data_IF_502242161014
#
_entry.id   IF_502242161014
#
_cell.length_a   1.000
_cell.length_b   1.000
_cell.length_c   1.000
_cell.angle_alpha   90.00
_cell.angle_beta   90.00
_cell.angle_gamma   90.00
#
_symmetry.space_group_name_H-M   'P 1'
#
loop_
_entity.id
_entity.type
_entity.pdbx_description
1 polymer ?
#
# COMPACT_ATOMS: atom_id res chain seq x y z
N UNK A 1 4.83 -6.26 28.86
CA UNK A 1 5.95 -5.46 28.21
C UNK A 1 5.25 -4.01 27.58
N UNK A 2 5.66 -2.62 28.04
CA UNK A 2 4.80 -1.65 28.36
C UNK A 2 5.67 -0.55 27.80
N UNK A 3 4.60 0.42 26.86
CA UNK A 3 5.30 1.69 26.34
C UNK A 3 5.05 2.33 27.18
N UNK A 4 6.33 3.42 27.49
CA UNK A 4 6.58 4.67 28.56
C UNK A 4 5.91 5.74 27.52
N UNK A 5 5.26 6.59 27.58
CA UNK A 5 5.00 7.78 27.13
C UNK A 5 4.97 8.84 28.02
N UNK A 6 6.20 9.64 28.27
CA UNK A 6 6.28 10.55 29.37
C UNK A 6 5.45 11.83 28.61
N UNK A 7 5.09 12.63 27.82
CA UNK A 7 4.38 13.16 27.52
C UNK A 7 3.72 12.60 26.02
N UNK A 8 2.02 12.00 26.31
CA UNK A 8 1.06 12.13 25.27
C UNK A 8 1.26 13.14 23.88
N UNK A 9 1.94 14.49 24.26
CA UNK A 9 2.15 14.93 22.86
C UNK A 9 3.24 14.96 22.28
N UNK A 10 4.17 14.64 22.29
CA UNK A 10 5.57 14.03 22.08
C UNK A 10 5.21 12.51 21.14
N UNK A 11 6.37 12.42 20.37
CA UNK A 11 6.38 11.39 18.70
C UNK A 11 7.52 10.02 19.04
N UNK A 12 7.88 10.66 20.59
CA UNK A 12 9.26 9.63 21.29
C UNK A 12 8.58 9.01 22.43
N UNK A 13 8.85 7.90 22.66
CA UNK A 13 8.36 7.00 24.09
C UNK A 13 9.89 6.03 24.13
N UNK A 14 9.38 5.51 25.41
CA UNK A 14 10.94 4.13 25.39
C UNK A 14 9.77 2.96 26.25
N UNK A 15 10.60 2.08 25.98
CA UNK A 15 10.19 0.69 26.63
C UNK A 15 10.92 0.27 27.54
N UNK A 16 10.80 0.46 28.80
CA UNK A 16 11.74 0.29 30.03
C UNK A 16 12.58 -0.63 30.36
N UNK A 17 11.84 -1.79 29.53
CA UNK A 17 11.93 -3.37 30.42
C UNK A 17 13.45 -3.64 28.92
N UNK A 18 13.56 -3.12 28.19
CA UNK A 18 14.42 -3.24 26.96
C UNK A 18 15.62 -1.87 27.42
N UNK A 19 16.74 -2.75 26.92
CA UNK A 19 18.16 -0.92 27.30
C UNK A 19 18.27 -0.81 26.18
N UNK A 20 18.13 0.64 26.13
CA UNK A 20 18.63 1.58 24.96
C UNK A 20 17.49 1.24 23.53
N UNK A 21 16.14 1.30 23.99
CA UNK A 21 15.10 1.18 23.02
C UNK A 21 14.14 1.84 22.79
N UNK A 22 14.70 3.01 21.79
CA UNK A 22 13.43 4.24 21.58
C UNK A 22 12.12 3.98 20.90
N UNK A 23 11.12 4.59 21.24
CA UNK A 23 9.94 4.32 19.81
C UNK A 23 9.90 5.18 19.49
N UNK A 24 9.20 5.22 18.25
CA UNK A 24 9.05 6.52 17.45
C UNK A 24 7.33 6.38 16.62
N UNK A 25 6.52 7.23 17.26
CA UNK A 25 5.36 7.43 16.57
C UNK A 25 5.12 7.71 15.40
N UNK A 26 5.15 7.23 13.94
CA UNK A 26 5.43 7.54 12.96
C UNK A 26 4.35 7.59 12.37
N UNK A 27 3.85 8.19 10.86
CA UNK A 27 3.21 7.19 9.89
C UNK A 27 3.94 6.47 9.28
N UNK A 28 3.31 5.08 8.85
CA UNK A 28 3.61 4.30 8.58
C UNK A 28 4.88 4.40 6.93
N UNK A 29 4.21 5.31 6.07
CA UNK A 29 5.00 5.69 5.20
C UNK A 29 6.58 5.93 5.51
N UNK A 30 6.11 7.38 6.80
CA UNK A 30 7.68 7.62 7.36
C UNK A 30 8.41 6.44 7.71
N UNK A 31 7.66 5.38 8.22
CA UNK A 31 8.37 4.39 9.08
C UNK A 31 8.99 4.09 8.05
N UNK A 32 9.13 3.31 6.63
CA UNK A 32 9.13 2.73 5.35
C UNK A 32 10.73 3.95 5.12
N UNK A 33 10.63 5.05 4.86
CA UNK A 33 11.57 6.15 4.86
C UNK A 33 12.48 6.32 5.21
N UNK A 34 12.03 6.55 6.31
CA UNK A 34 13.44 6.27 7.48
C UNK A 34 14.09 5.23 8.15
N UNK A 35 13.66 4.19 8.03
CA UNK A 35 14.51 2.88 7.54
C UNK A 35 15.40 2.94 6.73
N UNK A 36 15.07 3.16 5.64
CA UNK A 36 15.65 3.23 4.26
C UNK A 36 16.71 4.38 4.50
N UNK A 37 16.31 5.57 4.91
CA UNK A 37 17.86 6.51 5.45
C UNK A 37 18.58 5.94 6.57
N UNK A 38 18.57 5.00 7.24
CA UNK A 38 19.19 4.93 8.38
C UNK A 38 18.43 5.69 9.99
N UNK A 39 17.84 6.64 9.55
CA UNK A 39 17.02 6.91 10.65
C UNK A 39 16.48 6.04 12.45
N UNK A 40 15.83 5.59 11.27
CA UNK A 40 15.33 4.15 12.33
C UNK A 40 16.09 2.61 11.84
N UNK A 41 15.97 1.85 13.16
CA UNK A 41 16.73 0.47 12.83
C UNK A 41 15.78 -0.19 12.53
N UNK A 42 14.29 -0.39 13.55
CA UNK A 42 13.61 -1.10 12.98
C UNK A 42 11.95 -0.46 12.84
N UNK A 43 11.05 -0.97 12.72
CA UNK A 43 9.85 -0.76 11.98
C UNK A 43 8.61 -2.08 12.50
N UNK A 44 7.55 -1.64 12.57
CA UNK A 44 6.29 -2.37 12.33
C UNK A 44 5.39 -1.65 11.47
N UNK A 45 5.41 -2.42 10.69
CA UNK A 45 4.50 -1.40 9.52
C UNK A 45 3.98 -2.81 8.47
N UNK A 46 2.69 -3.02 7.92
CA UNK A 46 1.87 -3.23 6.99
C UNK A 46 2.85 -3.58 5.86
N UNK A 47 2.46 -5.02 5.23
CA UNK A 47 3.64 -5.32 4.11
C UNK A 47 3.13 -4.74 2.65
N UNK A 48 1.75 -3.97 2.79
CA UNK A 48 1.18 -3.42 1.46
C UNK A 48 1.60 -1.96 1.71
N UNK A 49 2.41 -1.18 3.20
CA UNK A 49 3.41 0.17 2.82
C UNK A 49 4.70 -0.61 2.43
N UNK A 50 5.40 -1.39 3.32
CA UNK A 50 6.60 -1.76 2.91
C UNK A 50 6.97 -2.09 1.06
N UNK A 51 5.72 -2.59 0.70
CA UNK A 51 5.65 -2.87 -0.60
C UNK A 51 5.27 -2.07 -2.16
N UNK A 52 5.24 -0.98 -1.27
CA UNK A 52 4.32 0.49 -1.84
C UNK A 52 5.89 1.31 -2.21
N UNK A 53 6.26 1.39 -1.00
CA UNK A 53 7.13 2.59 -0.40
C UNK A 53 8.89 2.18 -0.46
N UNK A 54 8.85 0.82 0.33
CA UNK A 54 10.03 0.26 -0.02
C UNK A 54 10.73 -0.26 -1.56
N UNK A 55 9.43 -0.79 -2.06
CA UNK A 55 9.57 -1.24 -3.85
C UNK A 55 10.48 -1.80 -4.18
N UNK A 56 10.76 -2.98 -2.98
CA UNK A 56 11.50 -4.07 -2.85
C UNK A 56 13.27 -4.21 -2.73
N UNK A 57 13.70 -2.69 -1.82
CA UNK A 57 14.73 -2.42 -1.94
C UNK A 57 15.20 -3.48 -1.08
N UNK A 58 16.71 -4.42 -1.10
CA UNK A 58 17.04 -5.26 -0.49
C UNK A 58 17.29 -4.71 1.07
N UNK A 59 17.75 -3.52 1.46
CA UNK A 59 18.30 -3.10 2.61
C UNK A 59 16.59 -3.36 3.55
N UNK A 60 15.81 -3.21 3.29
CA UNK A 60 14.39 -3.74 3.64
C UNK A 60 14.35 -5.38 4.52
N UNK A 61 14.68 -5.68 5.17
CA UNK A 61 14.98 -7.23 5.54
C UNK A 61 13.33 -7.54 6.58
N UNK A 62 12.45 -7.96 5.99
CA UNK A 62 11.48 -8.64 6.91
C UNK A 62 11.77 -9.97 7.80
N UNK A 63 11.75 -9.23 9.29
CA UNK A 63 12.12 -10.20 10.31
C UNK A 63 10.82 -10.89 10.56
N UNK A 64 9.79 -10.31 10.69
CA UNK A 64 8.55 -11.29 11.23
C UNK A 64 7.37 -11.25 10.39
N UNK A 65 7.01 -11.84 9.45
CA UNK A 65 5.72 -11.14 8.17
C UNK A 65 4.33 -11.80 8.90
N UNK A 66 4.24 -12.51 9.91
CA UNK A 66 2.70 -12.64 10.16
C UNK A 66 2.64 -12.53 12.07
N UNK A 67 2.42 -11.45 12.47
CA UNK A 67 2.12 -10.86 13.59
C UNK A 67 1.06 -10.77 14.04
N UNK A 68 -0.35 -11.56 13.27
CA UNK A 68 -1.55 -12.04 13.66
C UNK A 68 -3.04 -10.59 14.04
N UNK A 69 -2.14 -9.77 12.89
CA UNK A 69 -3.44 -8.72 13.10
C UNK A 69 -3.20 -7.72 12.13
N UNK A 70 -4.29 -6.65 11.36
CA UNK A 70 -4.38 -6.23 10.47
C UNK A 70 -3.95 -7.03 8.93
N UNK A 71 -5.14 -7.73 9.06
CA UNK A 71 -4.96 -8.74 7.58
C UNK A 71 -6.21 -7.95 6.74
N UNK A 72 -5.17 -7.86 5.54
CA UNK A 72 -6.14 -7.69 4.30
C UNK A 72 -5.43 -7.55 2.93
N UNK A 73 -6.53 -7.06 2.02
CA UNK A 73 -5.52 -7.47 0.53
C UNK A 73 -5.64 -6.74 0.10
N UNK A 74 -4.88 -5.97 -0.91
CA UNK A 74 -4.62 -5.18 -2.15
C UNK A 74 -5.26 -5.31 -3.44
N UNK A 75 -6.49 -5.34 -3.58
CA UNK A 75 -6.92 -6.05 -4.67
C UNK A 75 -7.62 -4.81 -5.65
N UNK A 76 -8.30 -5.38 -6.79
CA UNK A 76 -9.11 -4.71 -8.04
C UNK A 76 -10.16 -5.26 -7.73
N UNK A 77 -11.43 -3.66 -7.68
CA UNK A 77 -12.54 -3.66 -7.23
C UNK A 77 -13.35 -3.20 -9.12
N UNK A 78 -14.40 -3.62 -9.82
CA UNK A 78 -15.11 -2.93 -10.61
C UNK A 78 -16.64 -3.08 -10.55
N UNK A 79 -17.52 -2.10 -11.33
CA UNK A 79 -18.36 -2.26 -11.17
C UNK A 79 -19.30 -3.90 -11.40
N UNK A 80 -20.46 -4.06 -10.43
CA UNK A 80 -20.87 -5.71 -10.51
C UNK A 80 -21.45 -5.25 -11.85
N UNK A 81 -22.31 -4.22 -12.59
CA UNK A 81 -23.14 -3.84 -13.59
C UNK A 81 -22.60 -3.33 -14.77
N UNK A 82 -23.40 -3.05 -15.74
CA UNK A 82 -23.03 -2.51 -17.12
C UNK A 82 -21.93 -3.45 -17.88
N UNK A 83 -20.55 -2.57 -18.49
CA UNK A 83 -19.95 -3.65 -19.62
C UNK A 83 -18.82 -4.37 -18.39
N UNK A 84 -19.25 -4.29 -17.39
CA UNK A 84 -18.60 -5.41 -16.80
C UNK A 84 -18.96 -6.43 -15.89
N UNK A 85 -20.05 -6.81 -16.21
CA UNK A 85 -21.20 -7.85 -15.95
C UNK A 85 -21.10 -9.29 -15.98
N UNK A 86 -20.08 -9.29 -17.43
CA UNK A 86 -19.38 -10.60 -17.72
C UNK A 86 -17.69 -10.75 -16.92
N UNK A 87 -17.29 -9.90 -16.24
CA UNK A 87 -15.93 -10.28 -16.26
C UNK A 87 -16.04 -10.46 -14.86
N UNK A 88 -15.66 -11.57 -14.67
CA UNK A 88 -15.00 -12.60 -13.82
C UNK A 88 -13.07 -12.87 -13.73
N UNK A 89 -12.85 -12.44 -14.42
CA UNK A 89 -11.15 -12.40 -14.10
C UNK A 89 -10.50 -11.30 -14.59
N UNK A 90 -9.04 -10.86 -14.22
CA UNK A 90 -8.03 -10.27 -14.81
C UNK A 90 -7.96 -10.03 -16.17
N UNK A 91 -7.55 -11.02 -16.66
CA UNK A 91 -7.57 -11.41 -18.62
C UNK A 91 -8.33 -11.08 -19.04
N UNK A 92 -9.90 -11.43 -18.43
CA UNK A 92 -11.17 -10.91 -19.45
C UNK A 92 -11.29 -9.34 -19.21
N UNK A 93 -10.58 -9.15 -18.38
CA UNK A 93 -10.78 -7.26 -18.29
C UNK A 93 -9.77 -6.49 -19.22
N UNK A 94 -8.67 -7.22 -19.01
CA UNK A 94 -7.55 -6.73 -20.38
C UNK A 94 -7.58 -7.06 -21.52
N UNK A 95 -8.53 -8.27 -22.16
CA UNK A 95 -8.99 -7.77 -23.61
C UNK A 95 -10.22 -7.53 -23.78
N UNK A 96 -11.03 -6.49 -23.24
CA UNK A 96 -11.86 -5.74 -23.17
C UNK A 96 -11.24 -4.91 -24.31
N UNK A 97 -12.18 -5.12 -25.17
CA UNK A 97 -11.84 -4.11 -27.05
C UNK A 97 -11.92 -2.11 -26.04
N UNK A 98 -12.61 -2.03 -25.57
CA UNK A 98 -13.11 -0.85 -25.45
C UNK A 98 -11.55 0.11 -24.92
N UNK A 99 -10.53 -0.13 -23.97
CA UNK A 99 -8.98 -0.05 -24.19
C UNK A 99 -8.44 0.29 -24.99
N UNK A 100 -8.33 1.75 -25.40
CA UNK A 100 -7.37 2.23 -26.50
C UNK A 100 -6.11 3.15 -25.50
N UNK A 101 -5.37 4.05 -26.44
CA UNK A 101 -4.40 5.18 -26.05
C UNK A 101 -5.81 6.21 -25.50
N UNK A 102 -6.35 6.30 -26.96
CA UNK A 102 -7.68 7.36 -26.31
C UNK A 102 -8.73 7.03 -25.71
N UNK A 103 -8.55 6.01 -25.05
CA UNK A 103 -9.83 5.58 -23.99
C UNK A 103 -9.32 4.65 -23.15
N UNK A 104 -8.19 5.25 -22.36
CA UNK A 104 -7.41 3.82 -21.60
C UNK A 104 -8.60 3.91 -20.22
N UNK A 105 -8.49 2.43 -19.30
CA UNK A 105 -9.18 1.67 -18.59
C UNK A 105 -8.63 2.90 -17.46
N UNK A 106 -9.55 3.61 -16.43
CA UNK A 106 -9.01 4.44 -15.75
C UNK A 106 -9.48 4.03 -14.20
N UNK A 107 -8.07 3.73 -13.52
CA UNK A 107 -8.14 3.15 -11.97
C UNK A 107 -7.93 4.10 -10.75
N UNK A 108 -8.92 5.04 -9.90
CA UNK A 108 -8.36 5.07 -8.54
C UNK A 108 -7.79 4.40 -7.93
N UNK A 109 -6.66 4.92 -7.32
CA UNK A 109 -5.92 4.14 -6.24
C UNK A 109 -4.95 5.11 -5.54
N UNK A 110 -4.76 4.98 -4.53
CA UNK A 110 -3.37 5.52 -3.48
C UNK A 110 -2.27 4.84 -3.38
N UNK A 111 -2.09 3.54 -4.31
CA UNK A 111 -0.82 3.01 -4.42
C UNK A 111 -0.27 3.46 -6.24
N UNK A 112 0.22 4.16 -5.75
CA UNK A 112 1.14 5.22 -7.29
C UNK A 112 2.17 3.90 -7.47
N UNK A 113 3.13 3.21 -6.79
CA UNK A 113 3.63 2.51 -7.02
C UNK A 113 3.19 1.18 -7.78
N UNK A 114 2.62 0.27 -7.10
CA UNK A 114 1.93 -1.40 -6.75
C UNK A 114 0.73 -1.11 -7.89
N UNK A 115 0.29 -0.27 -8.52
CA UNK A 115 -0.92 0.05 -9.15
C UNK A 115 -0.01 -0.34 -10.98
N UNK A 116 0.41 0.46 -11.02
CA UNK A 116 1.29 0.30 -12.26
C UNK A 116 2.36 -0.87 -12.62
N UNK A 117 2.98 -1.54 -11.64
CA UNK A 117 3.29 -2.05 -11.58
C UNK A 117 2.83 -3.43 -11.60
N UNK A 118 1.36 -3.89 -11.18
CA UNK A 118 0.70 -4.94 -11.02
C UNK A 118 0.26 -5.34 -12.37
N UNK A 119 -0.84 -4.01 -12.96
CA UNK A 119 -1.44 -3.67 -14.09
C UNK A 119 -0.45 -4.02 -15.55
N UNK A 120 1.09 -3.47 -15.25
CA UNK A 120 1.71 -3.67 -15.96
C UNK A 120 2.32 -5.37 -16.42
N UNK A 121 2.46 -6.57 -15.09
CA UNK A 121 2.79 -7.46 -15.09
C UNK A 121 1.49 -8.46 -15.64
N UNK A 122 0.36 -8.06 -15.65
CA UNK A 122 -1.29 -8.55 -16.08
C UNK A 122 -1.44 -7.76 -17.73
N UNK A 123 -0.71 -7.67 -18.34
CA UNK A 123 -0.71 -7.08 -19.60
C UNK A 123 -1.59 -6.32 -19.82
N UNK A 124 -2.28 -5.38 -18.80
CA UNK A 124 -3.27 -4.42 -19.68
C UNK A 124 -2.12 -3.16 -19.49
N UNK A 125 -2.04 -2.88 -21.03
CA UNK A 125 -1.17 -1.57 -21.38
C UNK A 125 -1.99 -0.36 -21.54
N UNK A 126 -3.06 0.03 -21.62
CA UNK A 126 -4.22 0.95 -21.77
C UNK A 126 -4.70 1.26 -20.38
N UNK A 127 -3.82 2.07 -19.63
CA UNK A 127 -4.21 2.15 -17.83
C UNK A 127 -3.92 3.45 -17.51
N UNK A 128 -4.75 4.57 -16.96
CA UNK A 128 -4.56 5.60 -16.14
C UNK A 128 -4.85 5.75 -15.22
N UNK A 129 -4.08 6.31 -13.91
CA UNK A 129 -4.19 6.34 -12.87
C UNK A 129 -4.12 7.89 -12.24
N UNK A 130 -5.48 7.89 -11.25
CA UNK A 130 -5.67 8.78 -10.28
C UNK A 130 -5.58 8.48 -8.73
N UNK A 131 -5.68 9.91 -8.10
CA UNK A 131 -5.64 9.56 -6.97
C UNK A 131 -6.78 10.41 -6.68
N UNK A 132 -7.85 9.80 -5.99
CA UNK A 132 -9.21 10.33 -5.30
C UNK A 132 -8.99 10.94 -4.11
N UNK A 133 -9.74 12.05 -3.96
CA UNK A 133 -9.79 12.99 -2.44
C UNK A 133 -11.32 12.43 -2.28
N UNK A 134 -11.12 11.50 -0.88
CA UNK A 134 -12.32 11.38 -0.33
C UNK A 134 -12.59 9.65 -0.71
N UNK A 135 -13.54 9.47 -0.32
CA UNK A 135 -14.38 8.25 -0.70
C UNK A 135 -13.89 7.50 -1.95
N UNK A 136 -13.00 6.40 -2.10
CA UNK A 136 -12.65 6.11 -3.22
C UNK A 136 -12.91 5.10 -3.74
N UNK A 137 -14.56 3.86 -2.93
CA UNK A 137 -15.22 3.37 -3.30
C UNK A 137 -16.52 4.11 -4.46
N UNK A 138 -16.35 5.75 -4.21
CA UNK A 138 -17.43 6.08 -5.12
C UNK A 138 -17.03 6.51 -6.51
N UNK A 139 -15.51 6.21 -6.66
CA UNK A 139 -14.90 6.88 -7.52
C UNK A 139 -15.58 6.06 -9.03
N UNK A 140 -15.67 4.88 -9.24
CA UNK A 140 -16.29 3.81 -9.88
C UNK A 140 -17.69 4.16 -10.38
N UNK A 141 -18.59 5.01 -9.44
CA UNK A 141 -20.42 4.59 -9.40
C UNK A 141 -20.69 5.60 -11.00
#
# INVERSE_FOLDING_TARGET
>A
MSVKQVNPRQYVAQIPQLSNLEVWFQRPRDIVRKLLSGDLDLGIVGLDTVSEYGQGNEDLIIVHDALDYGDCRLSLAIPKYGIFENINSLRELAEMPQWTVEKPLRVATGFTYLGPKFMKEHGLKHVIFSTADGALEAAPA
#
